data_IF_619630445053
#
_entry.id   IF_619630445053
#
_cell.length_a   1.000
_cell.length_b   1.000
_cell.length_c   1.000
_cell.angle_alpha   90.00
_cell.angle_beta   90.00
_cell.angle_gamma   90.00
#
_symmetry.space_group_name_H-M   'P 1'
#
loop_
_entity.id
_entity.type
_entity.pdbx_description
1 polymer ?
#
# COMPACT_ATOMS: atom_id res chain seq x y z
N UNK A 1 12.93 6.26 -0.58
CA UNK A 1 12.27 6.42 0.96
C UNK A 1 10.87 6.72 0.26
N UNK A 2 9.88 6.09 0.22
CA UNK A 2 8.22 5.95 -0.47
C UNK A 2 7.53 6.76 0.49
N UNK A 3 7.41 6.74 1.46
CA UNK A 3 7.12 7.79 2.89
C UNK A 3 7.37 9.28 2.48
N UNK A 4 8.54 10.16 2.03
CA UNK A 4 9.53 11.13 2.28
C UNK A 4 8.31 11.77 0.13
N UNK A 5 8.53 10.40 -0.46
CA UNK A 5 7.64 11.10 -1.60
C UNK A 5 5.99 11.39 -1.41
N UNK A 6 5.50 10.65 -0.67
CA UNK A 6 4.10 10.68 -0.74
C UNK A 6 3.92 11.55 0.11
N UNK A 7 4.60 11.99 1.28
CA UNK A 7 4.46 13.49 2.04
C UNK A 7 4.85 14.92 0.96
N UNK A 8 5.54 14.52 0.29
CA UNK A 8 5.92 15.56 -0.32
C UNK A 8 4.49 15.96 -1.73
N UNK A 9 4.05 14.89 -2.23
CA UNK A 9 3.16 14.76 -2.84
C UNK A 9 1.71 15.33 -1.99
N UNK A 10 1.43 14.98 -0.78
CA UNK A 10 0.38 15.14 -0.03
C UNK A 10 0.77 16.94 0.28
N UNK A 11 1.35 16.71 1.07
CA UNK A 11 1.86 18.21 1.08
C UNK A 11 1.99 20.01 -0.19
N UNK A 12 1.87 18.99 -1.25
CA UNK A 12 1.97 19.70 -2.48
C UNK A 12 3.42 20.39 -2.56
N UNK A 13 4.14 19.82 -2.33
CA UNK A 13 5.96 20.40 -2.40
C UNK A 13 6.16 20.13 -4.16
N UNK A 14 7.38 21.46 -4.21
CA UNK A 14 7.41 21.86 -5.78
C UNK A 14 9.13 21.53 -5.70
N UNK A 15 9.60 21.22 -6.50
CA UNK A 15 11.23 20.50 -6.53
C UNK A 15 12.03 21.81 -6.53
N UNK A 16 11.12 22.73 -7.58
CA UNK A 16 12.11 24.17 -8.23
C UNK A 16 11.24 25.16 -6.93
N UNK A 17 10.15 25.16 -6.52
CA UNK A 17 9.71 26.28 -5.69
C UNK A 17 10.50 26.60 -4.41
N UNK A 18 10.27 27.41 -3.97
CA UNK A 18 11.50 28.13 -2.82
C UNK A 18 11.05 27.75 -1.49
N UNK A 19 11.74 27.98 -0.65
CA UNK A 19 11.82 27.27 0.58
C UNK A 19 10.41 27.83 1.14
N UNK A 20 10.28 29.24 1.27
CA UNK A 20 8.98 30.01 1.57
C UNK A 20 7.58 29.36 1.06
N UNK A 21 7.70 28.86 -0.44
CA UNK A 21 6.43 29.00 -1.34
C UNK A 21 6.42 27.19 -0.25
N UNK A 22 7.02 26.31 -0.59
CA UNK A 22 6.84 24.65 0.42
C UNK A 22 6.66 24.81 1.73
N UNK A 23 6.88 26.14 2.44
CA UNK A 23 6.83 26.24 3.86
C UNK A 23 5.19 26.30 4.19
N UNK A 24 4.43 27.69 3.25
CA UNK A 24 3.12 28.02 3.00
C UNK A 24 2.20 27.22 2.14
N UNK A 25 2.88 26.21 1.54
CA UNK A 25 1.84 25.16 1.06
C UNK A 25 1.39 24.04 2.11
N UNK A 26 2.43 24.13 2.47
CA UNK A 26 2.54 22.94 3.93
C UNK A 26 1.94 23.86 5.29
N UNK A 27 1.61 24.58 5.67
CA UNK A 27 1.34 24.98 6.66
C UNK A 27 -0.58 25.53 5.80
N UNK A 28 -0.35 25.53 5.08
CA UNK A 28 -2.05 25.80 4.44
C UNK A 28 -2.75 24.43 4.50
N UNK A 29 -1.97 23.51 3.76
CA UNK A 29 -2.79 21.78 3.95
C UNK A 29 -3.18 21.57 5.25
N UNK A 30 -2.09 21.70 6.36
CA UNK A 30 -1.56 20.96 7.58
C UNK A 30 -2.79 21.63 8.52
N UNK A 31 -3.20 23.22 8.31
CA UNK A 31 -3.99 23.84 8.77
C UNK A 31 -5.56 23.47 8.76
N UNK A 32 -5.80 23.38 7.43
CA UNK A 32 -7.02 23.05 6.98
C UNK A 32 -7.71 21.55 7.02
N UNK A 33 -6.61 20.70 7.61
CA UNK A 33 -6.84 19.09 8.30
C UNK A 33 -6.75 19.18 9.73
N UNK A 34 -6.03 20.53 10.65
CA UNK A 34 -6.28 20.75 11.87
C UNK A 34 -8.02 20.99 12.17
N UNK A 35 -8.27 22.23 11.20
CA UNK A 35 -9.26 22.68 11.52
C UNK A 35 -10.05 22.09 11.44
N UNK A 36 -10.45 20.99 10.15
CA UNK A 36 -11.52 20.00 10.10
C UNK A 36 -11.49 18.70 10.86
N UNK A 37 -10.60 18.93 11.52
CA UNK A 37 -10.43 17.75 12.58
C UNK A 37 -11.28 17.59 13.78
N UNK A 38 -12.51 16.87 14.30
CA UNK A 38 -13.37 17.44 15.43
C UNK A 38 -12.72 16.51 16.68
N UNK A 39 -12.12 15.97 16.74
CA UNK A 39 -11.21 15.38 17.44
C UNK A 39 -10.01 16.39 18.27
N UNK A 40 -10.46 16.94 19.23
CA UNK A 40 -9.35 17.63 19.77
C UNK A 40 -7.79 17.48 20.06
N UNK A 41 -7.96 16.14 21.00
CA UNK A 41 -6.84 15.63 21.02
C UNK A 41 -5.86 15.17 19.93
N UNK A 42 -6.30 14.79 18.91
CA UNK A 42 -5.97 14.55 17.54
C UNK A 42 -5.59 15.88 16.91
N UNK A 43 -5.90 17.06 16.93
CA UNK A 43 -6.07 17.85 16.41
C UNK A 43 -4.97 19.11 16.98
N UNK A 44 -4.85 18.68 18.50
CA UNK A 44 -3.78 19.14 19.33
C UNK A 44 -2.72 18.33 18.78
N UNK A 45 -2.14 17.14 18.72
CA UNK A 45 -1.55 16.24 18.69
C UNK A 45 -0.51 16.73 16.88
N UNK A 46 -1.71 17.11 16.13
CA UNK A 46 -1.01 17.49 14.47
C UNK A 46 -0.75 18.72 14.41
N UNK A 47 -0.92 19.50 15.39
CA UNK A 47 -0.21 20.94 16.03
C UNK A 47 1.20 20.77 16.61
N UNK A 48 1.04 20.03 17.58
CA UNK A 48 2.44 19.84 18.49
C UNK A 48 3.21 19.28 17.19
N UNK A 49 3.37 18.18 16.41
CA UNK A 49 3.92 17.40 15.68
C UNK A 49 4.57 17.98 13.98
N UNK A 50 3.78 19.26 14.35
CA UNK A 50 4.38 20.00 12.76
C UNK A 50 5.54 19.71 12.49
N UNK A 51 6.44 20.20 13.33
CA UNK A 51 7.61 20.69 12.65
C UNK A 51 8.57 19.24 12.82
N UNK A 52 7.72 17.85 12.99
CA UNK A 52 8.57 16.37 12.27
C UNK A 52 7.92 16.25 11.44
N UNK A 53 6.67 16.66 10.84
CA UNK A 53 6.42 16.33 9.52
C UNK A 53 6.57 17.09 8.49
N UNK A 54 6.89 18.66 8.70
CA UNK A 54 7.82 18.65 7.99
C UNK A 54 9.28 18.94 7.70
N UNK A 55 9.79 18.22 8.52
CA UNK A 55 11.49 17.85 8.53
C UNK A 55 11.31 16.62 7.68
N UNK A 56 10.33 15.56 7.84
CA UNK A 56 10.23 14.63 7.01
C UNK A 56 10.07 14.70 4.92
N UNK A 57 9.63 16.02 4.91
CA UNK A 57 10.06 16.27 3.56
C UNK A 57 11.05 17.85 3.83
N UNK A 58 11.52 17.58 4.12
CA UNK A 58 12.88 18.83 4.46
C UNK A 58 12.74 20.34 4.51
N UNK A 59 11.78 20.41 5.00
CA UNK A 59 11.43 21.82 5.87
C UNK A 59 12.04 21.73 7.15
N UNK A 60 11.83 23.18 7.47
CA UNK A 60 13.18 23.38 8.83
C UNK A 60 12.38 24.27 9.25
N UNK A 61 12.45 25.03 10.45
CA UNK A 61 12.03 26.11 11.30
C UNK A 61 12.82 26.50 13.03
N UNK A 62 13.47 27.15 12.44
CA UNK A 62 14.40 27.75 13.65
C UNK A 62 13.71 27.59 14.73
N UNK A 63 14.40 27.36 16.10
CA UNK A 63 13.82 26.60 17.57
C UNK A 63 12.81 26.03 17.29
N UNK A 64 12.37 25.03 16.34
CA UNK A 64 11.20 24.34 16.63
C UNK A 64 11.55 22.90 17.44
N UNK A 65 10.26 22.32 17.95
CA UNK A 65 10.49 21.05 18.68
C UNK A 65 11.44 20.04 18.28
N UNK A 66 11.44 20.06 16.53
CA UNK A 66 12.19 18.97 16.12
C UNK A 66 13.52 19.44 16.15
N UNK A 67 14.56 20.77 16.19
CA UNK A 67 15.59 21.00 16.27
C UNK A 67 16.02 21.33 17.97
N UNK A 68 14.95 21.24 18.66
CA UNK A 68 15.49 21.04 20.43
C UNK A 68 15.60 19.48 20.40
N UNK A 69 15.32 18.85 20.05
CA UNK A 69 15.02 17.21 20.52
C UNK A 69 16.27 16.40 20.02
N UNK A 70 16.45 15.57 20.90
CA UNK A 70 18.03 14.79 20.73
C UNK A 70 17.29 13.65 19.13
N UNK A 71 18.08 12.53 18.86
CA UNK A 71 17.65 11.88 17.27
C UNK A 71 16.19 10.87 17.85
N UNK A 72 16.77 10.45 18.62
CA UNK A 72 15.51 9.24 19.08
C UNK A 72 14.20 9.81 19.62
N UNK A 73 14.26 10.81 20.01
CA UNK A 73 13.04 11.53 19.77
C UNK A 73 12.34 12.26 19.18
N UNK A 74 12.96 12.81 18.09
CA UNK A 74 13.09 12.90 17.27
C UNK A 74 12.29 12.14 16.09
N UNK A 75 12.99 11.00 15.89
CA UNK A 75 12.48 9.67 15.60
C UNK A 75 10.90 9.68 15.94
N UNK A 76 10.86 9.30 17.20
CA UNK A 76 9.37 8.70 17.80
C UNK A 76 8.47 9.94 17.67
N UNK A 77 9.09 10.83 17.28
CA UNK A 77 7.68 12.19 17.16
C UNK A 77 7.79 12.22 15.55
N UNK A 78 8.07 11.99 14.78
CA UNK A 78 8.08 11.80 13.02
C UNK A 78 6.79 10.42 13.48
N UNK A 79 6.75 9.31 13.66
CA UNK A 79 6.19 8.02 14.18
C UNK A 79 5.07 8.72 14.43
N UNK A 80 5.02 9.47 15.72
CA UNK A 80 3.42 10.05 16.21
C UNK A 80 2.49 10.99 15.47
N UNK A 81 3.89 11.45 14.51
CA UNK A 81 3.44 12.88 13.44
C UNK A 81 2.55 12.17 12.41
N UNK A 82 3.04 11.04 11.86
CA UNK A 82 2.60 10.30 10.66
C UNK A 82 1.03 9.17 11.19
N UNK A 83 1.27 8.88 12.13
CA UNK A 83 0.04 8.55 12.89
C UNK A 83 -1.18 9.69 13.05
N UNK A 84 -1.23 10.35 13.48
CA UNK A 84 -1.59 12.10 13.75
C UNK A 84 -2.10 12.42 12.43
N UNK A 85 -1.28 12.10 11.08
CA UNK A 85 -1.66 12.26 10.15
C UNK A 85 -2.74 11.56 9.33
N UNK A 86 -2.52 10.35 9.34
CA UNK A 86 -3.18 9.44 9.13
C UNK A 86 -4.33 8.72 9.81
N UNK A 87 -4.68 9.29 11.11
CA UNK A 87 -6.11 9.29 11.71
C UNK A 87 -6.83 10.31 11.14
N UNK A 88 -6.32 11.89 11.34
CA UNK A 88 -7.19 12.68 10.81
C UNK A 88 -7.56 12.76 9.63
N UNK A 89 -6.68 12.21 8.24
CA UNK A 89 -7.07 12.17 7.31
C UNK A 89 -8.49 10.98 7.38
N UNK A 90 -8.30 10.01 7.63
CA UNK A 90 -9.26 8.72 8.00
C UNK A 90 -10.53 9.38 8.52
N UNK A 91 -10.79 9.87 9.12
CA UNK A 91 -12.08 11.19 9.44
C UNK A 91 -12.52 11.68 8.71
N UNK A 92 -11.62 12.49 7.50
CA UNK A 92 -12.23 12.93 6.68
C UNK A 92 -12.67 12.25 5.49
N UNK A 93 -11.98 11.12 5.18
CA UNK A 93 -12.79 9.90 4.06
C UNK A 93 -11.84 9.04 4.97
N UNK A 94 -12.49 7.99 4.69
CA UNK A 94 -12.14 6.42 4.87
C UNK A 94 -10.77 5.84 3.40
N UNK A 95 -9.76 5.58 4.18
CA UNK A 95 -8.60 5.58 4.20
C UNK A 95 -8.01 4.00 4.02
N UNK A 96 -7.35 3.33 2.94
CA UNK A 96 -6.53 2.43 2.49
C UNK A 96 -4.86 2.53 2.42
N UNK A 97 -3.98 2.22 3.82
CA UNK A 97 -2.68 2.06 3.08
C UNK A 97 -2.60 0.74 2.46
N UNK A 98 -1.98 0.64 1.70
CA UNK A 98 -1.38 -0.56 1.00
C UNK A 98 0.11 -0.67 0.95
N UNK A 99 -0.17 -1.82 1.23
CA UNK A 99 1.77 -2.16 1.91
C UNK A 99 2.54 -3.10 0.95
N UNK A 100 2.82 -2.70 -0.36
CA UNK A 100 3.58 -4.11 -1.17
C UNK A 100 4.87 -4.36 -0.24
N UNK A 101 5.05 -5.97 -0.25
CA UNK A 101 5.94 -6.45 0.09
C UNK A 101 6.78 -6.62 1.16
N UNK A 102 5.56 -6.54 2.18
CA UNK A 102 5.98 -6.44 4.08
C UNK A 102 7.10 -7.05 4.04
N UNK A 103 7.57 -8.35 3.26
CA UNK A 103 8.45 -9.19 3.85
C UNK A 103 9.63 -8.44 3.48
N UNK A 104 9.94 -7.19 3.11
CA UNK A 104 11.07 -6.63 3.07
C UNK A 104 11.36 -5.39 3.76
N UNK A 105 10.27 -4.68 4.80
CA UNK A 105 10.28 -4.30 6.01
C UNK A 105 11.70 -4.02 6.62
N UNK A 106 12.30 -3.09 6.66
CA UNK A 106 13.42 -2.88 7.85
C UNK A 106 12.10 -2.53 8.96
N UNK A 107 13.50 -2.62 10.15
CA UNK A 107 13.26 -2.32 11.31
C UNK A 107 12.17 -1.16 12.10
N UNK A 108 12.80 -0.27 11.55
CA UNK A 108 12.01 1.12 12.01
C UNK A 108 10.17 0.81 11.08
N UNK A 109 10.49 0.47 10.01
CA UNK A 109 9.27 0.73 9.11
C UNK A 109 8.22 -0.85 10.03
N UNK A 110 8.80 -1.76 10.44
CA UNK A 110 8.07 -2.89 11.17
C UNK A 110 7.60 -1.88 12.85
N UNK A 111 8.51 -1.04 13.19
CA UNK A 111 7.82 -0.76 14.59
C UNK A 111 6.98 0.34 14.51
N UNK A 112 7.15 1.37 13.07
CA UNK A 112 6.11 1.96 12.85
C UNK A 112 4.52 1.60 12.29
N UNK A 113 4.53 0.85 11.72
CA UNK A 113 3.42 -0.04 11.57
C UNK A 113 2.56 -0.57 12.69
N UNK A 114 3.87 -1.18 13.68
CA UNK A 114 3.33 -1.65 15.06
C UNK A 114 2.41 -0.60 15.58
N UNK A 115 3.09 0.62 15.68
CA UNK A 115 2.30 1.75 15.98
C UNK A 115 1.53 2.26 15.43
N UNK A 116 1.53 2.55 14.45
CA UNK A 116 0.31 3.02 13.78
C UNK A 116 -1.19 1.75 13.97
N UNK A 117 -0.89 0.46 13.86
CA UNK A 117 -1.87 -0.58 14.02
C UNK A 117 -2.78 -0.45 15.65
N UNK A 118 -1.44 0.29 16.62
CA UNK A 118 -2.58 0.36 17.81
C UNK A 118 -3.52 1.42 17.76
N UNK A 119 -4.67 1.08 18.28
CA UNK A 119 -5.68 2.31 18.81
C UNK A 119 -6.20 2.46 17.28
N UNK A 120 -6.05 2.21 16.67
CA UNK A 120 -7.08 2.22 14.80
C UNK A 120 -8.50 2.00 14.67
N UNK A 121 -9.11 1.13 16.02
CA UNK A 121 -10.35 0.38 15.51
C UNK A 121 -11.43 1.33 15.56
N UNK A 122 -11.09 2.58 16.17
CA UNK A 122 -12.12 3.38 15.95
C UNK A 122 -12.07 5.28 14.78
N UNK A 123 -11.59 4.40 14.02
CA UNK A 123 -11.18 5.40 12.82
C UNK A 123 -11.38 4.50 11.55
N UNK A 124 -11.78 5.28 10.67
CA UNK A 124 -12.18 4.69 9.07
C UNK A 124 -11.15 3.99 8.47
N UNK A 125 -9.75 3.39 8.58
CA UNK A 125 -8.48 2.74 8.00
C UNK A 125 -8.63 1.60 8.03
N UNK A 126 -8.25 1.17 6.70
CA UNK A 126 -7.99 0.09 6.37
C UNK A 126 -6.29 -0.36 6.19
N UNK A 127 -5.48 -1.59 6.62
CA UNK A 127 -4.24 -1.21 5.84
C UNK A 127 -4.04 -2.82 5.88
N UNK A 128 -3.75 -2.47 4.03
CA UNK A 128 -3.23 -3.92 3.72
C UNK A 128 -2.14 -4.60 2.89
N UNK A 129 -1.50 -5.21 3.37
CA UNK A 129 -0.44 -5.79 2.66
C UNK A 129 0.02 -6.89 2.24
N UNK A 130 0.95 -7.32 1.86
CA UNK A 130 1.29 -8.06 0.54
C UNK A 130 2.91 -8.93 1.07
N UNK A 131 3.17 -10.08 1.67
CA UNK A 131 3.79 -10.64 2.29
C UNK A 131 4.29 -11.87 1.31
N UNK A 132 5.29 -12.61 1.34
CA UNK A 132 5.42 -13.55 1.42
C UNK A 132 5.48 -14.26 2.37
N UNK A 133 5.14 -16.14 2.82
CA UNK A 133 5.56 -16.33 3.97
C UNK A 133 6.36 -16.55 4.21
N UNK A 134 7.12 -16.34 5.26
CA UNK A 134 8.46 -16.26 5.98
C UNK A 134 8.81 -18.26 6.20
N UNK A 135 9.60 -18.80 6.10
CA UNK A 135 10.27 -19.92 6.18
C UNK A 135 9.76 -20.50 7.50
N UNK A 136 10.06 -19.79 8.64
CA UNK A 136 9.30 -20.14 9.81
C UNK A 136 7.28 -20.48 9.72
N UNK A 137 7.08 -21.59 10.19
CA UNK A 137 5.50 -21.79 10.08
C UNK A 137 4.96 -20.62 11.44
N UNK A 138 4.19 -19.51 10.49
CA UNK A 138 3.28 -19.03 11.15
C UNK A 138 4.07 -17.58 11.31
N UNK A 139 5.31 -17.11 11.34
CA UNK A 139 6.01 -16.42 11.00
C UNK A 139 5.42 -15.18 9.97
N UNK A 140 4.67 -14.09 10.06
CA UNK A 140 4.51 -12.82 9.31
C UNK A 140 5.37 -11.87 9.48
N UNK A 141 6.05 -10.83 8.45
CA UNK A 141 6.06 -9.45 9.03
C UNK A 141 5.65 -8.80 9.52
N UNK A 142 4.28 -9.03 9.53
CA UNK A 142 3.57 -8.17 10.49
C UNK A 142 3.21 -8.40 12.38
N UNK A 143 3.60 -7.40 12.79
CA UNK A 143 3.57 -8.27 13.98
C UNK A 143 2.51 -8.49 14.85
N UNK A 144 2.49 -9.10 15.79
CA UNK A 144 1.29 -9.97 16.26
C UNK A 144 0.46 -9.75 16.98
N UNK A 145 0.81 -8.27 17.51
CA UNK A 145 -0.01 -7.21 18.54
C UNK A 145 -1.50 -6.48 17.58
N UNK A 146 -1.02 -6.90 16.21
CA UNK A 146 -1.98 -6.24 15.02
C UNK A 146 -3.01 -7.16 14.64
N UNK A 147 -4.47 -6.79 15.18
CA UNK A 147 -5.47 -7.06 14.86
C UNK A 147 -5.38 -7.73 13.32
N UNK A 148 -5.50 -9.19 12.54
CA UNK A 148 -5.47 -9.38 11.15
C UNK A 148 -6.47 -10.14 10.83
N UNK A 149 -6.81 -9.87 9.34
CA UNK A 149 -7.33 -11.29 8.05
C UNK A 149 -6.32 -11.94 7.61
N UNK A 150 -5.82 -12.71 7.71
CA UNK A 150 -4.77 -13.48 6.27
C UNK A 150 -5.56 -14.21 5.25
N UNK A 151 -5.27 -13.56 4.24
CA UNK A 151 -5.82 -14.22 2.95
C UNK A 151 -4.66 -15.17 2.45
N UNK A 152 -4.41 -16.48 2.59
CA UNK A 152 -3.49 -16.90 1.90
C UNK A 152 -3.90 -17.41 0.75
N UNK A 153 -2.96 -17.07 -0.47
CA UNK A 153 -3.33 -17.26 -2.07
C UNK A 153 -2.28 -18.56 -2.35
N UNK A 154 -3.72 -19.88 -2.71
CA UNK A 154 -2.66 -20.54 -2.97
C UNK A 154 -2.74 -20.63 -5.07
N UNK A 155 -1.85 -21.60 -5.45
CA UNK A 155 -1.77 -21.64 -6.89
C UNK A 155 -3.26 -22.04 -7.18
N UNK A 156 -3.62 -21.28 -8.58
CA UNK A 156 -5.07 -21.52 -9.25
C UNK A 156 -5.18 -23.03 -9.53
N UNK A 157 -6.54 -23.03 -9.35
CA UNK A 157 -6.70 -24.66 -9.68
C UNK A 157 -7.29 -24.61 -11.36
N UNK A 158 -7.47 -25.79 -11.64
CA UNK A 158 -7.84 -25.86 -13.39
C UNK A 158 -9.08 -24.76 -13.68
N UNK A 159 -10.02 -25.03 -12.75
CA UNK A 159 -11.42 -23.63 -12.86
C UNK A 159 -11.17 -22.36 -12.63
N UNK A 160 -10.50 -22.34 -11.95
CA UNK A 160 -10.02 -20.87 -11.85
C UNK A 160 -8.95 -20.24 -12.97
N UNK A 161 -8.11 -21.46 -14.10
CA UNK A 161 -7.13 -21.31 -14.71
C UNK A 161 -8.72 -20.72 -15.96
N UNK A 162 -9.60 -22.14 -16.50
CA UNK A 162 -10.20 -21.77 -17.22
C UNK A 162 -11.31 -20.24 -17.21
N UNK A 163 -11.50 -20.41 -15.69
CA UNK A 163 -12.49 -18.59 -15.60
C UNK A 163 -11.45 -17.62 -16.28
N UNK A 164 -10.39 -17.82 -15.98
CA UNK A 164 -8.83 -16.62 -15.83
C UNK A 164 -9.14 -16.58 -17.55
N UNK A 165 -9.01 -17.74 -18.51
CA UNK A 165 -8.56 -17.44 -19.76
C UNK A 165 -10.38 -17.26 -20.49
N UNK A 166 -11.64 -17.55 -20.12
CA UNK A 166 -12.76 -16.88 -20.50
C UNK A 166 -12.83 -15.38 -19.86
N UNK A 167 -12.32 -15.19 -19.41
CA UNK A 167 -12.53 -13.63 -19.15
C UNK A 167 -11.43 -12.90 -19.98
N UNK A 168 -10.53 -13.15 -20.20
CA UNK A 168 -9.60 -13.22 -21.55
C UNK A 168 -10.15 -13.04 -23.04
N UNK A 169 -10.95 -14.43 -23.34
CA UNK A 169 -11.24 -14.73 -24.28
C UNK A 169 -12.97 -14.69 -24.60
N UNK A 170 -13.66 -14.34 -23.72
CA UNK A 170 -15.00 -13.98 -23.82
C UNK A 170 -15.99 -15.12 -24.61
N UNK A 171 -15.43 -16.03 -24.32
CA UNK A 171 -16.01 -17.50 -24.48
C UNK A 171 -16.16 -18.74 -23.76
N UNK A 172 -16.41 -19.88 -24.17
CA UNK A 172 -15.72 -21.12 -23.38
C UNK A 172 -14.67 -21.02 -23.89
N UNK A 173 -13.97 -22.21 -23.14
CA UNK A 173 -12.28 -22.65 -23.17
C UNK A 173 -12.31 -24.10 -23.19
N UNK A 174 -11.66 -24.69 -24.32
CA UNK A 174 -11.55 -26.03 -24.22
C UNK A 174 -10.86 -26.71 -23.48
N UNK A 175 -11.26 -27.71 -23.24
CA UNK A 175 -10.60 -28.36 -22.02
C UNK A 175 -8.77 -28.76 -21.90
N UNK A 176 -8.22 -28.64 -23.40
CA UNK A 176 -6.97 -29.29 -23.71
C UNK A 176 -6.23 -27.37 -23.19
N UNK A 177 -6.53 -26.48 -24.14
CA UNK A 177 -5.99 -25.35 -23.32
C UNK A 177 -6.16 -25.17 -22.10
N UNK A 178 -6.88 -25.46 -21.45
CA UNK A 178 -7.12 -25.56 -19.85
C UNK A 178 -6.13 -26.54 -19.18
N UNK A 179 -5.56 -27.47 -19.82
CA UNK A 179 -4.68 -28.42 -19.27
C UNK A 179 -3.42 -28.00 -19.93
N UNK A 180 -3.10 -27.19 -20.94
CA UNK A 180 -1.78 -26.43 -21.50
C UNK A 180 -1.89 -25.97 -20.39
N UNK A 181 -2.23 -24.45 -20.32
CA UNK A 181 -2.43 -23.80 -19.02
C UNK A 181 -2.04 -24.16 -17.91
N UNK A 182 -2.56 -24.88 -17.49
CA UNK A 182 -2.20 -25.81 -15.79
C UNK A 182 -0.77 -25.88 -15.98
N UNK A 183 -0.65 -26.89 -17.07
CA UNK A 183 0.52 -27.90 -17.12
C UNK A 183 2.24 -26.67 -17.66
N UNK A 184 1.67 -25.58 -17.95
CA UNK A 184 2.62 -24.14 -17.79
C UNK A 184 2.75 -23.40 -16.89
N UNK A 185 1.55 -23.17 -16.42
CA UNK A 185 2.08 -22.06 -15.73
C UNK A 185 1.87 -23.04 -14.15
N UNK A 186 1.16 -24.14 -14.15
CA UNK A 186 1.54 -24.66 -12.86
C UNK A 186 0.35 -24.04 -11.70
N UNK A 187 -0.74 -23.51 -12.08
CA UNK A 187 -1.73 -22.80 -11.54
C UNK A 187 -1.06 -20.84 -11.05
N UNK A 188 -0.25 -20.90 -11.77
CA UNK A 188 0.71 -19.12 -11.51
C UNK A 188 -0.13 -18.20 -12.72
N UNK A 189 -0.96 -17.33 -11.96
CA UNK A 189 -1.97 -16.35 -12.62
C UNK A 189 -0.88 -15.69 -13.96
N UNK A 190 0.43 -14.82 -13.42
CA UNK A 190 0.94 -14.08 -14.12
C UNK A 190 1.08 -15.04 -15.45
N UNK A 191 2.00 -16.48 -15.42
CA UNK A 191 2.49 -17.22 -16.35
C UNK A 191 1.15 -17.81 -17.29
N UNK A 192 -0.04 -18.47 -16.89
CA UNK A 192 -0.92 -18.28 -17.44
C UNK A 192 -1.22 -17.18 -18.79
N UNK A 193 -1.79 -15.96 -17.85
CA UNK A 193 -1.81 -14.91 -18.31
C UNK A 193 -0.97 -14.77 -19.58
N UNK A 194 0.20 -14.64 -19.23
CA UNK A 194 1.09 -14.43 -20.29
C UNK A 194 1.27 -15.09 -21.49
N UNK A 195 0.85 -16.46 -20.91
CA UNK A 195 1.02 -17.45 -22.10
C UNK A 195 -0.25 -17.57 -23.20
N UNK A 196 -1.33 -17.34 -22.39
CA UNK A 196 -2.87 -16.76 -22.94
C UNK A 196 -2.53 -15.78 -23.98
N UNK A 197 -1.97 -14.85 -23.20
CA UNK A 197 -1.62 -13.18 -24.44
C UNK A 197 -0.93 -13.42 -25.40
N UNK A 198 0.50 -14.52 -25.41
CA UNK A 198 1.13 -14.89 -26.17
C UNK A 198 0.42 -15.74 -27.29
N UNK A 199 -0.42 -16.65 -27.33
CA UNK A 199 -1.34 -17.47 -27.61
C UNK A 199 -2.13 -17.00 -28.58
N UNK A 200 -2.99 -15.68 -28.05
CA UNK A 200 -3.79 -14.56 -28.84
C UNK A 200 -2.82 -13.72 -30.06
N UNK A 201 -1.45 -13.38 -29.57
CA UNK A 201 -0.56 -12.63 -30.23
C UNK A 201 -0.29 -12.60 -31.46
N UNK A 202 0.14 -14.34 -31.41
CA UNK A 202 0.65 -15.50 -32.71
C UNK A 202 -0.59 -16.03 -33.36
N UNK A 203 -2.13 -15.14 -33.21
CA UNK A 203 -3.23 -15.86 -33.87
C UNK A 203 -2.88 -17.71 -33.61
N UNK A 204 -2.64 -18.48 -32.67
CA UNK A 204 -2.57 -19.92 -32.21
C UNK A 204 -3.75 -19.99 -31.64
N UNK A 205 -5.10 -19.45 -31.81
CA UNK A 205 -6.22 -19.92 -30.96
C UNK A 205 -7.00 -19.59 -32.22
N UNK A 206 -8.27 -20.43 -31.92
CA UNK A 206 -9.55 -20.44 -32.37
C UNK A 206 -10.65 -20.50 -31.66
N UNK A 207 -11.75 -20.43 -31.91
CA UNK A 207 -12.92 -20.31 -31.58
C UNK A 207 -13.97 -21.94 -32.02
N UNK A 208 -14.11 -22.54 -31.84
CA UNK A 208 -14.90 -23.65 -32.23
C UNK A 208 -16.20 -23.61 -31.73
N UNK A 209 -17.48 -24.59 -31.66
CA UNK A 209 -18.16 -24.83 -30.75
C UNK A 209 -18.22 -25.59 -29.46
N UNK A 210 -17.10 -26.24 -29.28
CA UNK A 210 -16.57 -26.54 -27.72
C UNK A 210 -15.65 -25.09 -27.28
N UNK A 211 -15.05 -23.79 -27.78
CA UNK A 211 -14.80 -23.15 -27.26
C UNK A 211 -13.56 -22.58 -27.91
N UNK A 212 -12.81 -21.95 -27.35
CA UNK A 212 -11.33 -21.32 -27.59
C UNK A 212 -10.33 -22.54 -27.78
N UNK A 213 -9.39 -23.08 -28.56
CA UNK A 213 -8.44 -23.93 -28.21
C UNK A 213 -7.30 -23.57 -28.96
N UNK A 214 -6.52 -24.41 -28.89
CA UNK A 214 -5.24 -23.96 -30.15
C UNK A 214 -5.77 -24.29 -31.64
N UNK A 215 -4.89 -23.48 -32.51
CA UNK A 215 -4.64 -23.77 -33.77
C UNK A 215 -3.93 -24.89 -33.90
N UNK A 216 -3.97 -25.75 -35.29
CA UNK A 216 -3.06 -26.41 -35.68
C UNK A 216 -2.47 -26.27 -36.69
#
# INVERSE_FOLDING_TARGET
NPLRYFLRRYFNQEAGGGDAANKTAFARKLDGLIAATTETALAAELGRTRSFLGASINLRWPDSLYEQLDPQLRFENVLSALKALLLAESRQRPLILLIEDAHWLDEDSRAFWARLARNVDEYPLAIVATARPLEEAGATPIPAAIIRHEITLSPLTAADIEALARAHLGGAIATELVELLMARAEGNPFFAEQMLLYLKEQALLQEDAQGWRLND
#
